data_IF_981572408577
#
_entry.id   IF_981572408577
#
_cell.length_a   1.000
_cell.length_b   1.000
_cell.length_c   1.000
_cell.angle_alpha   90.00
_cell.angle_beta   90.00
_cell.angle_gamma   90.00
#
_symmetry.space_group_name_H-M   'P 1'
#
loop_
_entity.id
_entity.type
_entity.pdbx_description
1 polymer ?
#
# COMPACT_ATOMS: atom_id res chain seq x y z
N UNK A 1 -13.13 -11.91 -30.48
CA UNK A 1 -12.23 -11.72 -29.00
C UNK A 1 -12.91 -10.66 -28.29
N UNK A 2 -13.93 -10.46 -27.51
CA UNK A 2 -14.78 -9.33 -27.02
C UNK A 2 -13.69 -9.35 -26.15
N UNK A 3 -13.05 -7.68 -25.90
CA UNK A 3 -12.78 -7.11 -25.19
C UNK A 3 -13.81 -7.33 -24.25
N UNK A 4 -13.54 -7.67 -22.72
CA UNK A 4 -14.39 -7.62 -21.49
C UNK A 4 -14.24 -6.20 -21.06
N UNK A 5 -15.74 -5.46 -20.65
CA UNK A 5 -16.09 -4.76 -20.21
C UNK A 5 -15.24 -4.29 -18.88
N UNK A 6 -13.87 -4.13 -18.92
CA UNK A 6 -13.16 -3.40 -17.68
C UNK A 6 -13.41 -2.33 -16.94
N UNK A 7 -13.80 -2.22 -15.73
CA UNK A 7 -14.44 -1.00 -15.41
C UNK A 7 -13.64 -0.98 -14.11
N UNK A 8 -13.46 0.32 -14.28
CA UNK A 8 -12.61 1.55 -13.27
C UNK A 8 -13.02 1.54 -12.18
N UNK A 9 -12.98 1.18 -10.80
CA UNK A 9 -13.65 1.81 -9.63
C UNK A 9 -12.70 2.31 -8.95
N UNK A 10 -12.58 3.89 -8.46
CA UNK A 10 -12.19 4.56 -7.59
C UNK A 10 -12.38 5.00 -6.13
N UNK A 11 -11.75 4.28 -5.12
CA UNK A 11 -12.94 4.37 -3.78
C UNK A 11 -11.62 4.17 -2.38
N UNK A 12 -12.08 4.33 -1.08
CA UNK A 12 -11.19 4.53 -0.25
C UNK A 12 -11.16 3.04 0.76
N UNK A 13 -10.63 2.23 1.31
CA UNK A 13 -10.47 1.30 1.78
C UNK A 13 -11.48 1.56 2.97
N UNK A 14 -12.70 0.57 3.39
CA UNK A 14 -13.36 0.88 4.48
C UNK A 14 -13.48 0.03 5.23
N UNK A 15 -12.83 -1.32 5.20
CA UNK A 15 -12.92 -2.32 5.57
C UNK A 15 -11.52 -3.66 5.09
N UNK A 16 -10.77 -4.06 5.32
CA UNK A 16 -10.65 -5.54 5.36
C UNK A 16 -10.74 -6.54 6.00
N UNK A 17 -12.23 -7.04 5.41
CA UNK A 17 -12.83 -8.58 5.60
C UNK A 17 -11.89 -9.54 5.77
N UNK A 18 -11.17 -9.81 4.95
CA UNK A 18 -10.45 -11.09 4.89
C UNK A 18 -9.30 -11.02 3.96
N UNK A 19 -8.13 -11.79 4.78
CA UNK A 19 -6.47 -11.57 3.81
C UNK A 19 -6.06 -12.45 4.03
N UNK A 20 -5.13 -13.73 3.34
CA UNK A 20 -4.52 -14.28 2.97
C UNK A 20 -3.15 -13.86 2.36
N UNK A 21 -2.64 -14.21 3.36
CA UNK A 21 -0.82 -13.54 3.66
C UNK A 21 -0.22 -14.55 1.86
N UNK A 22 -0.50 -15.84 1.91
CA UNK A 22 0.07 -16.68 1.22
C UNK A 22 0.27 -16.39 -0.64
N UNK A 23 -1.24 -16.01 -0.23
CA UNK A 23 -1.37 -15.29 -2.13
C UNK A 23 -2.03 -14.35 -2.36
N UNK A 24 -2.05 -13.56 -1.68
CA UNK A 24 -2.47 -11.87 -1.23
C UNK A 24 -3.73 -11.81 -1.65
N UNK A 25 -4.82 -12.82 -2.03
CA UNK A 25 -6.01 -12.68 -1.91
C UNK A 25 -6.84 -11.78 -0.84
N UNK A 26 -7.44 -11.05 -1.14
CA UNK A 26 -8.24 -10.17 -0.46
C UNK A 26 -9.51 -10.10 -0.32
N UNK A 27 -10.04 -9.72 0.40
CA UNK A 27 -11.64 -8.94 0.39
C UNK A 27 -11.43 -7.95 1.52
N UNK A 28 -12.35 -6.67 0.18
CA UNK A 28 -12.18 -5.33 1.14
C UNK A 28 -13.80 -5.10 0.88
N UNK A 29 -14.09 -4.04 1.56
CA UNK A 29 -15.22 -3.35 1.45
C UNK A 29 -13.97 -1.99 1.10
N UNK A 30 -14.79 -1.45 -0.29
CA UNK A 30 -14.80 -0.44 -0.84
C UNK A 30 -15.73 1.36 -0.56
N UNK A 31 -15.52 2.35 -0.48
CA UNK A 31 -16.47 3.41 -0.14
C UNK A 31 -16.04 4.25 -1.42
N UNK A 32 -16.69 4.17 -2.63
CA UNK A 32 -17.21 4.33 -3.48
C UNK A 32 -18.21 5.40 -4.08
N UNK A 33 -18.03 7.26 -3.59
CA UNK A 33 -19.07 7.75 -3.21
C UNK A 33 -20.24 7.56 -2.82
N UNK A 34 -19.82 7.79 -1.45
CA UNK A 34 -21.06 6.64 -0.38
C UNK A 34 -21.57 5.27 -0.94
N UNK A 35 -21.39 4.77 -2.08
CA UNK A 35 -21.56 3.35 -2.04
C UNK A 35 -20.51 2.27 -1.28
N UNK A 36 -20.87 1.22 -0.73
CA UNK A 36 -20.01 0.16 -0.37
C UNK A 36 -20.39 -1.34 -1.06
N UNK A 37 -18.89 -1.00 -2.16
CA UNK A 37 -18.79 -2.28 -2.94
C UNK A 37 -17.53 -3.32 -2.54
N UNK A 38 -18.06 -4.36 -2.24
CA UNK A 38 -17.11 -5.82 -1.75
C UNK A 38 -16.41 -5.88 -2.90
N UNK A 39 -15.09 -5.78 -2.73
CA UNK A 39 -13.93 -6.04 -3.87
C UNK A 39 -12.99 -6.92 -3.24
N UNK A 40 -12.85 -8.13 -4.32
CA UNK A 40 -12.08 -9.60 -3.87
C UNK A 40 -10.94 -9.35 -5.12
N UNK A 41 -9.79 -10.35 -4.94
CA UNK A 41 -8.86 -10.39 -5.82
C UNK A 41 -7.29 -10.43 -4.61
N UNK A 42 -6.16 -10.20 -5.59
CA UNK A 42 -5.09 -9.57 -5.20
C UNK A 42 -4.65 -8.77 -4.89
N UNK A 43 -4.09 -8.54 -3.54
CA UNK A 43 -3.95 -6.95 -3.69
C UNK A 43 -2.55 -6.85 -2.75
N UNK A 44 -1.69 -5.70 -3.05
CA UNK A 44 -0.57 -5.41 -2.19
C UNK A 44 -0.84 -4.90 -0.89
N UNK A 45 0.12 -4.46 0.00
CA UNK A 45 -0.32 -4.28 1.56
C UNK A 45 -1.45 -3.04 1.18
N UNK A 46 -2.48 -3.30 1.96
CA UNK A 46 -3.68 -2.43 2.14
C UNK A 46 -4.14 -1.93 3.33
N UNK A 47 -4.11 -0.71 4.08
CA UNK A 47 -4.86 -0.49 4.88
C UNK A 47 -6.25 0.33 4.96
N UNK A 48 -6.90 0.63 5.97
CA UNK A 48 -8.38 0.65 6.18
C UNK A 48 -7.36 2.48 6.03
N UNK A 49 -8.63 3.15 5.60
CA UNK A 49 -8.51 4.57 5.32
C UNK A 49 -7.60 5.34 3.42
N UNK A 50 -6.68 3.83 3.23
CA UNK A 50 -6.00 3.96 1.69
C UNK A 50 -7.43 4.30 0.82
N UNK A 51 -6.52 5.39 -0.48
CA UNK A 51 -6.96 5.08 -1.34
C UNK A 51 -6.74 4.47 -2.37
N UNK A 52 -7.80 3.86 -3.23
CA UNK A 52 -7.31 2.19 -4.28
C UNK A 52 -8.04 2.54 -5.78
N UNK A 53 -7.12 2.65 -6.74
CA UNK A 53 -8.26 2.33 -8.30
C UNK A 53 -8.08 1.36 -8.46
N UNK A 54 -9.04 0.13 -8.64
CA UNK A 54 -9.33 -0.77 -8.43
C UNK A 54 -9.86 -1.28 -10.25
N UNK A 55 -8.87 -1.81 -10.82
CA UNK A 55 -9.58 -2.55 -12.59
C UNK A 55 -10.23 -3.69 -12.30
N UNK A 56 -11.08 -4.11 -12.74
CA UNK A 56 -11.94 -5.32 -12.34
C UNK A 56 -13.46 -5.30 -13.34
N UNK A 57 -14.53 -6.28 -12.88
CA UNK A 57 -15.39 -6.34 -12.99
C UNK A 57 -16.72 -6.19 -12.01
N UNK A 58 -17.49 -6.45 -12.52
CA UNK A 58 -18.96 -7.31 -11.48
C UNK A 58 -19.24 -8.24 -11.91
N UNK A 59 -19.01 -8.87 -10.75
CA UNK A 59 -19.61 -10.69 -10.45
C UNK A 59 -20.57 -10.71 -9.69
N UNK A 60 -21.27 -11.63 -9.73
CA UNK A 60 -22.55 -11.93 -9.03
C UNK A 60 -22.01 -13.50 -8.60
N UNK A 61 -21.76 -13.35 -7.19
CA UNK A 61 -21.23 -14.25 -6.30
C UNK A 61 -22.69 -15.57 -5.83
N UNK A 62 -23.16 -16.38 -6.03
CA UNK A 62 -24.11 -16.89 -5.80
C UNK A 62 -24.81 -16.91 -3.79
N UNK A 63 -22.96 -17.05 -2.83
CA UNK A 63 -23.08 -16.77 -1.89
C UNK A 63 -23.26 -15.32 -0.99
N UNK A 64 -22.58 -14.36 -1.78
CA UNK A 64 -22.31 -13.57 -1.21
C UNK A 64 -22.59 -11.79 -1.69
N UNK A 65 -23.15 -12.30 -2.94
CA UNK A 65 -23.79 -11.02 -3.63
C UNK A 65 -23.10 -10.97 -4.59
N UNK A 66 -23.04 -9.37 -5.35
CA UNK A 66 -22.59 -8.89 -6.54
C UNK A 66 -21.46 -8.48 -5.31
N UNK A 67 -20.16 -8.50 -6.12
CA UNK A 67 -19.06 -8.39 -5.73
C UNK A 67 -18.32 -7.88 -6.84
N UNK A 68 -17.50 -6.93 -6.99
CA UNK A 68 -16.13 -6.38 -7.62
C UNK A 68 -14.83 -7.38 -7.79
N UNK A 69 -15.00 -8.23 -8.83
CA UNK A 69 -13.54 -9.15 -9.22
C UNK A 69 -12.48 -8.24 -9.68
N UNK A 70 -11.39 -8.38 -8.77
CA UNK A 70 -10.61 -6.99 -8.81
C UNK A 70 -9.34 -8.00 -9.78
N UNK A 71 -8.86 -7.42 -10.97
CA UNK A 71 -7.70 -7.94 -11.99
C UNK A 71 -6.34 -6.95 -11.60
N UNK A 72 -6.46 -5.65 -11.03
CA UNK A 72 -5.05 -4.91 -10.75
C UNK A 72 -5.86 -3.86 -10.00
N UNK A 73 -4.89 -3.79 -8.87
CA UNK A 73 -5.09 -2.58 -7.83
C UNK A 73 -3.90 -1.45 -7.92
N UNK A 74 -4.30 -0.26 -7.77
CA UNK A 74 -2.95 0.71 -8.06
C UNK A 74 -3.69 1.72 -6.48
N UNK A 75 -2.50 2.14 -5.78
CA UNK A 75 -2.66 2.98 -5.06
C UNK A 75 -2.23 4.44 -4.91
N UNK A 76 -3.69 4.94 -4.71
CA UNK A 76 -3.63 6.66 -5.09
C UNK A 76 -3.99 7.18 -3.97
N UNK A 77 -3.39 8.39 -3.30
CA UNK A 77 -3.07 9.49 -2.44
C UNK A 77 -4.85 9.96 -2.33
N UNK A 78 -5.32 10.00 -1.46
CA UNK A 78 -6.32 10.59 -1.17
C UNK A 78 -6.71 11.87 -1.71
N UNK A 79 -8.02 12.26 -2.85
CA UNK A 79 -7.84 13.73 -3.35
C UNK A 79 -9.45 13.90 -2.92
N UNK A 80 -9.97 13.66 -1.71
CA UNK A 80 -10.89 14.53 -0.87
C UNK A 80 -10.43 15.11 0.49
N UNK A 81 -11.02 15.88 1.08
CA UNK A 81 -10.57 16.63 2.09
C UNK A 81 -11.11 15.55 3.46
N UNK A 82 -12.10 14.95 3.14
CA UNK A 82 -12.43 13.63 4.14
C UNK A 82 -11.74 12.95 3.95
N UNK A 83 -10.70 11.98 2.75
CA UNK A 83 -10.30 10.90 2.71
C UNK A 83 -8.84 11.04 3.39
N UNK A 84 -8.55 12.69 3.25
CA UNK A 84 -7.07 13.13 3.73
C UNK A 84 -7.26 12.73 5.65
N UNK A 85 -8.38 13.70 5.70
CA UNK A 85 -8.72 13.40 6.93
C UNK A 85 -8.27 11.37 7.73
N UNK A 86 -9.38 10.59 7.35
CA UNK A 86 -9.64 9.38 7.12
C UNK A 86 -8.23 8.92 7.17
N UNK A 87 -7.57 9.07 5.83
CA UNK A 87 -5.83 8.34 5.63
C UNK A 87 -5.05 9.07 6.79
N UNK A 88 -4.93 9.75 7.31
CA UNK A 88 -4.06 10.59 8.75
C UNK A 88 -4.76 10.13 9.78
N UNK A 89 -5.87 9.07 9.59
CA UNK A 89 -6.54 9.01 11.61
C UNK A 89 -6.43 7.89 12.04
N UNK A 90 -5.88 7.08 10.17
CA UNK A 90 -6.09 5.62 10.53
C UNK A 90 -5.24 4.39 11.26
N UNK A 91 -4.64 5.62 11.86
CA UNK A 91 -3.50 4.45 12.53
C UNK A 91 -2.28 4.59 12.33
N UNK A 92 -1.85 4.67 10.66
CA UNK A 92 -0.43 4.62 9.99
C UNK A 92 0.11 5.20 9.94
N UNK A 93 0.18 6.65 10.88
CA UNK A 93 1.25 7.60 11.03
C UNK A 93 1.05 7.79 12.64
N UNK A 94 1.45 7.14 13.89
CA UNK A 94 1.54 7.29 14.91
C UNK A 94 1.24 8.81 15.03
N UNK A 95 0.49 9.14 16.78
CA UNK A 95 0.09 10.55 17.15
C UNK A 95 -0.80 10.68 16.49
N UNK A 96 -1.01 10.70 15.04
CA UNK A 96 -2.40 11.47 14.18
C UNK A 96 -3.46 11.07 14.44
N UNK A 97 -4.53 11.47 15.75
CA UNK A 97 -5.33 11.35 15.35
C UNK A 97 -6.47 12.23 14.74
N UNK A 98 -7.81 11.82 14.77
CA UNK A 98 -8.84 12.56 14.00
C UNK A 98 -8.95 14.54 14.19
N UNK A 99 -8.50 14.86 15.53
CA UNK A 99 -8.71 16.11 15.43
C UNK A 99 -7.23 17.09 15.03
N UNK A 100 -6.11 16.20 15.07
CA UNK A 100 -4.77 16.81 14.28
C UNK A 100 -4.82 16.35 13.24
N UNK A 101 -5.39 15.30 12.97
CA UNK A 101 -5.60 15.08 11.13
C UNK A 101 -6.80 16.31 10.35
N UNK A 102 -8.15 16.99 11.45
CA UNK A 102 -8.55 17.28 10.88
C UNK A 102 -8.16 19.16 10.64
N UNK A 103 -7.04 19.51 11.89
CA UNK A 103 -6.26 20.49 11.79
C UNK A 103 -5.29 20.87 11.10
N UNK A 104 -4.96 19.72 9.92
CA UNK A 104 -3.48 19.95 9.50
C UNK A 104 -4.58 19.68 8.04
N UNK A 105 -5.44 19.15 7.27
CA UNK A 105 -6.26 19.19 6.22
C UNK A 105 -6.93 19.94 5.85
N UNK A 106 -7.77 20.90 7.28
CA UNK A 106 -8.37 22.00 6.83
C UNK A 106 -7.49 23.22 6.66
N UNK A 107 -5.99 22.84 7.14
CA UNK A 107 -5.35 24.47 6.67
C UNK A 107 -4.96 24.12 5.39
N UNK A 108 -4.23 22.94 5.10
CA UNK A 108 -3.38 22.81 4.05
C UNK A 108 -4.28 22.03 2.43
N UNK A 109 -5.47 21.71 2.59
CA UNK A 109 -6.25 20.94 2.00
C UNK A 109 -5.84 20.03 0.94
N UNK A 110 -5.67 19.98 -0.06
CA UNK A 110 -5.36 18.94 -1.17
C UNK A 110 -3.89 18.86 -0.84
N UNK A 111 -3.00 19.93 -0.72
CA UNK A 111 -1.36 20.00 -0.65
C UNK A 111 -0.92 19.13 0.95
N UNK A 112 -1.99 18.89 1.59
CA UNK A 112 -1.57 17.92 2.84
C UNK A 112 -0.59 17.30 2.27
N UNK A 113 -0.44 16.17 2.06
CA UNK A 113 0.66 14.48 1.92
C UNK A 113 2.10 15.50 1.64
N UNK A 114 2.26 16.49 0.25
CA UNK A 114 3.22 17.08 -0.28
C UNK A 114 3.55 17.93 0.72
N UNK A 115 2.84 18.66 1.42
CA UNK A 115 3.30 19.61 3.02
C UNK A 115 4.24 18.60 3.79
N UNK A 116 3.61 17.36 4.32
CA UNK A 116 3.87 16.10 4.56
C UNK A 116 5.03 15.96 4.45
N UNK A 117 5.75 15.39 3.07
CA UNK A 117 6.61 14.84 2.64
C UNK A 117 7.76 16.08 2.40
N UNK A 118 7.25 17.45 1.42
CA UNK A 118 8.66 18.04 1.10
C UNK A 118 8.88 18.94 2.26
N UNK A 119 7.62 19.64 2.95
CA UNK A 119 7.59 20.90 4.01
C UNK A 119 6.77 20.70 5.30
N UNK A 120 7.57 19.83 5.86
CA UNK A 120 6.99 19.18 7.43
C UNK A 120 7.06 20.24 8.33
N UNK A 121 8.08 21.07 8.47
CA UNK A 121 7.93 22.25 9.49
C UNK A 121 6.68 23.43 9.57
N UNK A 122 6.03 23.23 8.19
CA UNK A 122 5.05 23.64 8.16
C UNK A 122 3.92 23.03 9.07
N UNK A 123 3.78 21.98 9.13
CA UNK A 123 3.15 21.41 10.45
C UNK A 123 2.52 21.82 11.73
N UNK A 124 3.73 22.16 11.71
CA UNK A 124 4.01 23.17 13.25
C UNK A 124 3.48 24.37 13.47
N UNK A 125 2.58 24.79 12.55
CA UNK A 125 1.70 26.22 12.25
C UNK A 125 0.42 25.02 12.75
N UNK A 126 0.18 24.27 12.43
CA UNK A 126 -1.33 23.95 12.89
C UNK A 126 -1.62 23.49 14.54
N UNK A 127 -2.88 23.47 15.05
CA UNK A 127 -2.61 23.43 16.21
C UNK A 127 -2.61 22.53 16.80
N UNK A 128 -1.83 22.12 17.94
CA UNK A 128 -1.38 20.45 18.41
C UNK A 128 -0.32 19.90 17.68
N UNK A 129 -0.10 20.33 16.57
CA UNK A 129 1.59 19.80 15.96
C UNK A 129 2.52 20.87 16.65
N UNK A 130 3.70 19.91 17.45
CA UNK A 130 4.75 21.02 17.83
C UNK A 130 5.93 20.83 16.85
N UNK A 131 7.14 21.07 16.38
CA UNK A 131 7.79 20.99 15.49
C UNK A 131 8.98 19.08 15.95
N UNK A 132 8.60 18.60 16.88
CA UNK A 132 8.86 17.53 17.28
C UNK A 132 8.10 16.73 16.39
N UNK A 133 7.01 16.60 16.54
CA UNK A 133 5.56 16.05 16.30
C UNK A 133 5.58 16.15 14.84
N UNK A 134 5.89 17.12 13.67
CA UNK A 134 6.00 17.58 12.78
C UNK A 134 7.22 16.52 12.02
N UNK A 135 8.21 16.56 12.81
CA UNK A 135 9.40 15.29 12.09
C UNK A 135 8.82 14.15 12.35
N UNK A 136 8.14 13.68 13.17
CA UNK A 136 7.57 12.28 13.55
C UNK A 136 6.43 12.24 12.51
N UNK A 137 5.78 12.85 12.42
CA UNK A 137 5.01 12.59 11.20
C UNK A 137 5.28 12.27 9.79
N UNK A 138 6.40 12.81 9.85
CA UNK A 138 6.99 13.06 8.39
C UNK A 138 7.87 12.28 8.33
N UNK A 139 8.34 11.27 9.18
CA UNK A 139 9.70 10.37 9.24
C UNK A 139 8.45 8.95 8.72
N UNK A 140 7.67 9.12 10.05
CA UNK A 140 5.97 7.83 10.15
C UNK A 140 5.42 7.13 8.39
N UNK A 141 5.28 8.61 7.69
CA UNK A 141 4.42 9.09 6.51
C UNK A 141 5.64 8.15 5.44
N UNK A 142 7.01 8.51 5.61
CA UNK A 142 7.70 8.12 4.67
C UNK A 142 7.95 6.97 4.93
N UNK A 143 8.79 6.07 5.69
CA UNK A 143 8.49 4.93 6.36
C UNK A 143 7.46 4.21 6.04
N UNK A 144 5.42 4.36 6.02
CA UNK A 144 4.87 3.55 5.43
C UNK A 144 4.96 3.57 4.10
N UNK A 145 5.50 4.90 2.96
CA UNK A 145 5.49 4.35 1.94
C UNK A 145 6.66 3.73 1.17
N UNK A 146 8.07 3.81 1.73
CA UNK A 146 8.93 2.63 1.70
C UNK A 146 8.96 1.71 1.80
N UNK A 147 8.01 1.34 2.60
CA UNK A 147 7.90 -0.15 3.11
C UNK A 147 6.66 -1.02 2.05
N UNK A 148 5.53 0.19 1.74
CA UNK A 148 4.90 -0.44 0.43
C UNK A 148 5.45 -0.80 -0.58
N UNK A 149 6.20 0.34 -1.14
CA UNK A 149 7.20 0.41 -2.13
C UNK A 149 7.98 -1.11 -2.31
N UNK A 150 8.92 -1.19 -1.82
CA UNK A 150 9.45 -2.12 -1.50
C UNK A 150 8.32 -3.57 -1.59
N UNK A 151 7.75 -3.70 -0.94
CA UNK A 151 6.55 -4.71 -1.12
C UNK A 151 5.92 -5.12 -2.27
N UNK A 152 5.81 -3.77 -3.01
CA UNK A 152 5.29 -3.93 -4.60
C UNK A 152 6.19 -4.41 -5.33
N UNK A 153 7.65 -3.91 -5.22
CA UNK A 153 8.58 -4.59 -6.00
C UNK A 153 8.87 -5.79 -5.85
N UNK A 154 9.07 -6.68 -4.32
CA UNK A 154 8.93 -7.89 -3.88
C UNK A 154 8.18 -8.72 -4.85
N UNK A 155 6.74 -8.08 -4.59
CA UNK A 155 5.52 -8.89 -5.49
C UNK A 155 5.95 -9.61 -6.77
N UNK A 156 6.56 -8.55 -7.46
CA UNK A 156 6.76 -9.08 -9.04
C UNK A 156 7.61 -10.28 -9.04
N UNK A 157 8.54 -10.56 -7.79
CA UNK A 157 9.05 -11.84 -7.67
C UNK A 157 8.39 -12.92 -7.21
N UNK A 158 7.33 -12.41 -7.11
CA UNK A 158 6.10 -13.68 -6.64
C UNK A 158 6.61 -14.05 -5.12
N UNK A 159 6.99 -13.34 -4.12
CA UNK A 159 7.33 -12.82 -2.92
C UNK A 159 5.97 -12.72 -1.92
N UNK A 160 5.48 -13.63 -1.15
CA UNK A 160 4.04 -13.53 -0.21
C UNK A 160 4.20 -12.46 0.44
N UNK A 161 3.40 -11.71 0.78
CA UNK A 161 3.45 -10.42 1.70
C UNK A 161 4.17 -10.36 2.57
N UNK A 162 3.42 -11.19 3.50
CA UNK A 162 4.36 -11.49 5.13
C UNK A 162 6.01 -11.50 5.21
N UNK A 163 6.26 -12.85 3.39
CA UNK A 163 7.70 -12.71 3.83
C UNK A 163 8.01 -11.23 2.95
N UNK A 164 7.66 -10.35 2.21
CA UNK A 164 8.11 -9.47 1.62
C UNK A 164 8.45 -8.16 3.08
N UNK A 165 7.55 -8.25 4.34
CA UNK A 165 7.77 -7.77 5.14
C UNK A 165 8.50 -7.94 5.90
N UNK A 166 8.92 -9.12 6.48
CA UNK A 166 9.75 -9.63 6.98
C UNK A 166 11.61 -9.19 6.43
N UNK A 167 11.40 -9.64 4.67
CA UNK A 167 12.51 -8.66 4.39
C UNK A 167 12.72 -7.79 4.21
N UNK A 168 11.42 -6.56 4.20
CA UNK A 168 12.12 -5.62 4.42
C UNK A 168 12.69 -4.98 5.86
N UNK A 169 11.65 -5.41 7.03
CA UNK A 169 11.98 -5.17 8.32
C UNK A 169 13.80 -5.66 8.49
N UNK A 170 14.15 -6.53 7.89
CA UNK A 170 15.46 -7.00 7.86
C UNK A 170 16.81 -5.79 7.29
N UNK A 171 16.31 -5.60 6.59
CA UNK A 171 16.86 -4.46 5.34
C UNK A 171 16.48 -3.51 5.14
N UNK A 172 15.29 -2.49 5.52
CA UNK A 172 15.11 -1.49 5.31
C UNK A 172 15.38 -1.19 3.58
N UNK A 173 16.00 0.08 3.86
CA UNK A 173 15.97 0.58 2.11
C UNK A 173 16.98 -0.48 1.37
N UNK A 174 17.72 -1.15 2.14
CA UNK A 174 18.52 -2.11 1.39
C UNK A 174 17.95 -3.03 0.39
N UNK A 175 16.47 -3.48 0.77
CA UNK A 175 16.20 -4.26 0.51
C UNK A 175 15.85 -4.78 -1.41
N UNK A 176 16.17 -3.62 -2.01
CA UNK A 176 16.49 -3.47 -3.31
C UNK A 176 17.61 -3.81 -3.64
N UNK A 177 19.12 -3.66 -3.65
CA UNK A 177 20.39 -3.87 -2.94
C UNK A 177 20.51 -5.68 -2.90
N UNK A 178 19.55 -6.19 -1.75
CA UNK A 178 19.68 -7.84 -1.64
C UNK A 178 19.25 -8.53 -2.71
N UNK A 179 17.96 -7.67 -2.77
CA UNK A 179 17.38 -8.71 -4.19
C UNK A 179 17.73 -8.68 -5.41
N UNK A 180 18.33 -7.39 -5.65
CA UNK A 180 19.32 -7.62 -7.10
C UNK A 180 20.48 -7.82 -7.00
N UNK A 181 21.66 -7.67 -6.16
CA UNK A 181 22.93 -8.24 -6.14
C UNK A 181 23.18 -9.54 -4.89
N UNK A 182 22.37 -9.88 -4.08
CA UNK A 182 22.66 -10.47 -3.26
C UNK A 182 21.13 -11.64 -2.58
N UNK A 183 20.67 -12.55 -4.15
CA UNK A 183 19.16 -12.63 -3.87
C UNK A 183 19.10 -14.36 -2.03
N UNK A 184 20.81 -14.76 -2.61
CA UNK A 184 20.89 -15.73 -1.25
C UNK A 184 21.44 -15.62 -0.03
N UNK A 185 21.81 -14.52 0.32
CA UNK A 185 21.63 -13.92 1.41
C UNK A 185 20.30 -13.71 2.36
N UNK A 186 19.01 -13.85 1.76
CA UNK A 186 18.01 -13.88 2.22
C UNK A 186 17.98 -15.46 2.90
N UNK A 187 18.23 -16.44 1.89
CA UNK A 187 18.40 -17.81 2.83
C UNK A 187 18.62 -18.00 4.37
N UNK A 188 19.84 -17.26 4.57
CA UNK A 188 20.89 -16.94 5.83
C UNK A 188 20.24 -16.17 6.73
N UNK A 189 19.10 -15.41 6.22
CA UNK A 189 18.99 -13.76 7.37
C UNK A 189 17.66 -13.73 7.39
N UNK A 190 16.50 -14.61 6.84
CA UNK A 190 15.13 -14.34 6.70
C UNK A 190 14.54 -15.90 7.17
N UNK A 191 13.62 -15.92 8.10
CA UNK A 191 12.73 -17.05 8.16
C UNK A 191 11.83 -16.87 7.31
N UNK A 192 12.24 -18.75 6.94
CA UNK A 192 10.72 -18.83 5.53
C UNK A 192 11.36 -18.74 4.70
N UNK A 193 12.37 -18.01 3.94
CA UNK A 193 12.69 -17.97 2.55
C UNK A 193 13.76 -19.35 2.98
N UNK A 194 13.88 -20.42 1.71
CA UNK A 194 14.85 -20.96 1.03
C UNK A 194 15.46 -20.90 -0.25
N UNK A 195 16.54 -22.03 -0.70
CA UNK A 195 17.25 -21.77 -1.69
C UNK A 195 15.63 -21.47 -3.10
N UNK A 196 14.71 -22.50 -3.18
CA UNK A 196 14.12 -22.22 -4.54
C UNK A 196 13.42 -20.64 -4.67
N UNK A 197 13.01 -20.34 -3.69
CA UNK A 197 12.70 -18.84 -3.50
C UNK A 197 14.16 -17.91 -4.07
N UNK A 198 14.97 -17.93 -3.36
CA UNK A 198 15.81 -17.25 -3.63
C UNK A 198 16.63 -17.26 -5.59
N UNK A 199 16.35 -18.55 -5.51
CA UNK A 199 17.09 -19.07 -7.35
C UNK A 199 15.61 -18.06 -8.42
N UNK A 200 14.43 -18.44 -7.75
CA UNK A 200 13.63 -17.34 -8.33
C UNK A 200 13.57 -16.27 -8.74
N UNK A 201 13.92 -15.40 -7.38
CA UNK A 201 14.29 -14.35 -7.32
C UNK A 201 15.57 -13.72 -8.16
N UNK A 202 16.67 -14.44 -8.63
CA UNK A 202 17.88 -14.08 -8.89
C UNK A 202 17.69 -14.72 -10.37
N UNK A 203 17.02 -15.50 -10.78
CA UNK A 203 16.03 -15.18 -12.63
C UNK A 203 15.52 -14.65 -12.53
N UNK A 204 14.48 -13.99 -12.22
CA UNK A 204 14.06 -12.57 -12.27
C UNK A 204 14.44 -11.65 -12.67
N UNK A 205 15.65 -11.38 -11.83
CA UNK A 205 16.46 -9.71 -11.85
C UNK A 205 17.33 -10.02 -12.98
N UNK A 206 18.05 -11.66 -13.53
CA UNK A 206 18.40 -11.89 -14.27
C UNK A 206 17.82 -11.36 -15.93
N UNK A 207 16.68 -12.16 -16.31
CA UNK A 207 15.60 -11.60 -17.08
C UNK A 207 15.26 -10.49 -17.55
N UNK A 208 15.06 -9.46 -15.89
CA UNK A 208 14.75 -8.29 -16.33
C UNK A 208 15.98 -7.54 -16.91
N UNK A 209 17.06 -7.37 -16.47
CA UNK A 209 18.23 -6.99 -16.86
C UNK A 209 18.69 -7.20 -18.70
N UNK A 210 17.80 -8.39 -18.84
CA UNK A 210 18.56 -8.82 -20.33
C UNK A 210 17.23 -8.49 -21.59
N UNK A 211 16.18 -7.95 -20.63
CA UNK A 211 15.17 -7.06 -21.46
C UNK A 211 14.59 -5.97 -21.58
N UNK A 212 15.90 -4.99 -21.31
CA UNK A 212 15.54 -3.84 -20.96
C UNK A 212 16.70 -2.81 -22.45
N UNK A 213 17.12 -4.03 -23.07
CA UNK A 213 17.49 -3.46 -24.49
C UNK A 213 16.83 -3.91 -25.55
#
# INVERSE_FOLDING_TARGET
MKLKDLTTIKGMIQEVIYRNDDNNYTVVLVDVNDELITATGKFPIINEGEWVELNGKFILNQKYGQQFAVDSVKLSPPNTTEGLVRYLSSGLIPGVGPVTAMNIVNKFGEATLDIIRYNHERLAECRGVSKKKAEEICMAYEEVHQMQNAVMIMQQYHISTNLAIKIYNQYGEGTEDILKNNPYKLVEDVDGIGFFTADKIAIIEFVLEFCTF
#
